data_IF_422894494797
#
_entry.id   IF_422894494797
#
_cell.length_a   1.000
_cell.length_b   1.000
_cell.length_c   1.000
_cell.angle_alpha   90.00
_cell.angle_beta   90.00
_cell.angle_gamma   90.00
#
_symmetry.space_group_name_H-M   'P 1'
#
loop_
_entity.id
_entity.type
_entity.pdbx_description
1 polymer ?
#
# COMPACT_ATOMS: atom_id res chain seq x y z
N UNK A 1 -18.89 -5.62 -11.27
CA UNK A 1 -17.97 -4.47 -10.06
C UNK A 1 -17.01 -4.47 -10.19
N UNK A 2 -16.17 -3.47 -10.62
CA UNK A 2 -15.11 -3.20 -10.61
C UNK A 2 -13.77 -1.99 -9.70
N UNK A 3 -13.53 -2.33 -8.83
CA UNK A 3 -12.59 -1.49 -7.95
C UNK A 3 -11.37 -1.59 -7.92
N UNK A 4 -11.30 0.05 -7.94
CA UNK A 4 -9.54 0.08 -7.49
C UNK A 4 -9.59 1.02 -6.35
N UNK A 5 -8.42 0.15 -5.63
CA UNK A 5 -8.49 0.31 -4.33
C UNK A 5 -6.99 1.37 -4.04
N UNK A 6 -7.04 2.66 -3.46
CA UNK A 6 -5.81 3.09 -3.23
C UNK A 6 -5.56 3.15 -1.96
N UNK A 7 -4.41 2.95 -1.92
CA UNK A 7 -3.61 3.08 -0.53
C UNK A 7 -2.01 3.41 -0.35
N UNK A 8 -1.23 3.31 0.84
CA UNK A 8 -0.21 3.32 0.35
C UNK A 8 -0.07 1.99 1.45
N UNK A 9 1.77 1.38 1.59
CA UNK A 9 2.48 0.32 2.05
C UNK A 9 2.07 0.29 3.52
N UNK A 10 2.28 -0.96 3.64
CA UNK A 10 1.61 -1.91 5.23
C UNK A 10 0.32 -1.25 5.82
N UNK A 11 -0.49 -1.05 4.74
CA UNK A 11 -1.84 -0.36 5.35
C UNK A 11 -2.51 -1.73 5.42
N UNK A 12 -2.12 -2.77 5.63
CA UNK A 12 -3.47 -4.19 5.06
C UNK A 12 -3.94 -4.26 4.08
N UNK A 13 -3.56 -3.86 2.66
CA UNK A 13 -4.41 -3.82 1.76
C UNK A 13 -4.17 -4.98 0.92
N UNK A 14 -3.64 -6.04 1.01
CA UNK A 14 -3.17 -7.26 0.59
C UNK A 14 -4.91 -7.89 1.71
N UNK A 15 -4.73 -7.72 2.66
CA UNK A 15 -5.99 -8.67 3.52
C UNK A 15 -6.83 -8.04 3.27
N UNK A 16 -7.39 -6.77 3.29
CA UNK A 16 -9.07 -6.30 2.41
C UNK A 16 -9.14 -6.09 1.13
N UNK A 17 -8.01 -6.22 -0.04
CA UNK A 17 -8.77 -6.90 -1.20
C UNK A 17 -9.12 -8.23 -1.46
N UNK A 18 -8.14 -8.95 -0.68
CA UNK A 18 -8.81 -10.54 -0.44
C UNK A 18 -10.24 -10.26 0.18
N UNK A 19 -10.79 -9.78 1.29
CA UNK A 19 -11.76 -9.72 1.90
C UNK A 19 -12.89 -9.50 0.91
N UNK A 20 -12.80 -8.15 0.39
CA UNK A 20 -13.72 -7.86 -0.58
C UNK A 20 -14.01 -8.71 -1.80
N UNK A 21 -12.71 -9.30 -2.38
CA UNK A 21 -12.79 -10.31 -3.54
C UNK A 21 -13.48 -11.28 -3.29
N UNK A 22 -13.62 -11.97 -2.11
CA UNK A 22 -14.60 -12.81 -1.86
C UNK A 22 -15.91 -12.42 -1.59
N UNK A 23 -16.40 -11.60 -0.98
CA UNK A 23 -17.63 -10.83 -0.49
C UNK A 23 -17.91 -10.54 -1.55
N UNK A 24 -17.29 -10.47 -2.71
CA UNK A 24 -17.91 -10.01 -4.09
C UNK A 24 -17.82 -10.29 -5.54
N UNK A 25 -17.23 -11.73 -5.13
CA UNK A 25 -16.73 -12.61 -6.06
C UNK A 25 -16.15 -11.59 -6.85
N UNK A 26 -14.88 -11.30 -6.77
CA UNK A 26 -14.25 -10.49 -7.46
C UNK A 26 -12.53 -11.14 -7.84
N UNK A 27 -12.42 -11.00 -9.31
CA UNK A 27 -11.00 -11.14 -9.57
C UNK A 27 -9.84 -10.49 -8.80
N UNK A 28 -9.08 -10.92 -7.91
CA UNK A 28 -8.24 -9.87 -7.28
C UNK A 28 -6.62 -9.78 -7.78
N UNK A 29 -6.54 -8.90 -8.72
CA UNK A 29 -5.27 -8.44 -9.59
C UNK A 29 -4.27 -7.92 -8.71
N UNK A 30 -4.57 -7.69 -7.57
CA UNK A 30 -3.28 -7.10 -6.47
C UNK A 30 -2.86 -5.76 -7.34
N UNK A 31 -1.53 -6.03 -6.85
CA UNK A 31 -0.68 -4.85 -7.65
C UNK A 31 -0.11 -4.66 -8.83
N UNK A 32 -1.58 -5.23 -10.01
CA UNK A 32 -1.27 -5.19 -11.36
C UNK A 32 -0.89 -4.04 -12.26
N UNK A 33 -0.58 -3.21 -11.76
CA UNK A 33 -0.42 -2.09 -12.67
C UNK A 33 1.27 -1.38 -11.84
N UNK A 34 1.53 -2.33 -11.04
CA UNK A 34 3.33 -1.80 -11.08
C UNK A 34 4.21 -1.27 -11.93
N UNK A 35 5.60 -0.47 -11.52
CA UNK A 35 6.49 0.03 -12.29
C UNK A 35 6.75 -0.96 -13.32
N UNK A 36 7.11 -1.97 -12.84
CA UNK A 36 7.67 -3.72 -13.69
C UNK A 36 7.12 -3.85 -14.89
N UNK A 37 6.01 -3.80 -15.15
CA UNK A 37 5.46 -4.23 -16.17
C UNK A 37 5.41 -3.28 -17.56
N UNK A 38 6.20 -4.40 -18.13
CA UNK A 38 6.11 -3.73 -20.15
C UNK A 38 4.94 -3.46 -20.49
N UNK A 39 5.31 -1.84 -20.89
CA UNK A 39 4.79 -1.08 -21.67
C UNK A 39 3.40 -2.25 -22.29
N UNK A 40 3.66 -3.15 -23.40
CA UNK A 40 2.76 -4.08 -24.28
C UNK A 40 1.92 -4.73 -23.30
N UNK A 41 2.72 -5.10 -21.87
CA UNK A 41 1.70 -5.95 -20.69
C UNK A 41 0.66 -5.18 -20.39
N UNK A 42 0.97 -4.13 -20.24
CA UNK A 42 0.33 -2.79 -19.41
C UNK A 42 -1.11 -3.20 -20.04
N UNK A 43 -1.14 -2.73 -21.39
CA UNK A 43 -2.30 -2.58 -22.55
C UNK A 43 -3.19 -3.83 -21.89
N UNK A 44 -2.24 -5.07 -22.40
CA UNK A 44 -3.18 -6.10 -21.98
C UNK A 44 -4.09 -5.80 -20.98
N UNK A 45 -3.28 -5.38 -19.62
CA UNK A 45 -3.44 -5.76 -18.19
C UNK A 45 -4.70 -4.69 -18.03
N UNK A 46 -4.96 -3.07 -19.15
CA UNK A 46 -5.92 -1.97 -19.07
C UNK A 46 -6.77 -2.85 -19.87
N UNK A 47 -7.02 -3.50 -20.58
CA UNK A 47 -8.25 -4.04 -21.90
C UNK A 47 -8.65 -5.13 -21.28
N UNK A 48 -8.08 -6.29 -20.37
CA UNK A 48 -8.84 -6.91 -19.13
C UNK A 48 -9.63 -6.69 -18.49
N UNK A 49 -8.87 -5.63 -17.59
CA UNK A 49 -9.78 -4.33 -16.49
C UNK A 49 -11.29 -4.11 -17.66
N UNK A 50 -10.79 -3.35 -18.31
CA UNK A 50 -11.74 -2.94 -19.43
C UNK A 50 -13.56 -3.73 -19.91
N UNK A 51 -12.69 -5.30 -20.30
CA UNK A 51 -13.62 -6.04 -20.76
C UNK A 51 -14.33 -6.85 -19.91
N UNK A 52 -13.49 -6.75 -18.67
CA UNK A 52 -14.05 -7.42 -17.54
C UNK A 52 -14.78 -7.09 -16.37
N UNK A 53 -16.06 -7.33 -15.74
CA UNK A 53 -16.95 -6.74 -15.00
C UNK A 53 -16.24 -6.60 -13.63
N UNK A 54 -15.90 -8.00 -13.23
CA UNK A 54 -15.59 -8.27 -11.60
C UNK A 54 -14.24 -8.58 -11.44
N UNK A 55 -13.75 -7.56 -10.86
CA UNK A 55 -11.73 -7.47 -10.45
C UNK A 55 -12.24 -6.46 -9.37
N UNK A 56 -10.72 -6.62 -8.68
CA UNK A 56 -10.56 -5.44 -7.61
C UNK A 56 -8.71 -5.28 -8.03
N UNK A 57 -7.97 -4.35 -8.18
CA UNK A 57 -7.07 -3.73 -8.52
C UNK A 57 -6.76 -2.62 -7.03
N UNK A 58 -5.16 -3.12 -6.74
CA UNK A 58 -4.88 -1.95 -5.58
C UNK A 58 -3.37 -1.55 -7.05
N UNK A 59 -3.59 -0.20 -5.96
CA UNK A 59 -2.59 0.42 -6.64
C UNK A 59 -2.29 1.74 -5.48
N UNK A 60 -0.44 1.83 -5.60
CA UNK A 60 0.12 2.86 -4.79
C UNK A 60 0.20 4.29 -5.31
N UNK A 61 0.52 5.42 -4.31
CA UNK A 61 0.74 6.76 -4.69
C UNK A 61 1.97 6.35 -5.79
N UNK A 62 3.16 5.63 -5.22
CA UNK A 62 4.15 5.40 -5.62
C UNK A 62 3.97 5.04 -7.24
N UNK A 63 2.66 4.47 -7.95
CA UNK A 63 2.57 4.14 -9.38
C UNK A 63 2.32 4.92 -10.01
N UNK A 64 1.56 6.30 -9.24
CA UNK A 64 1.01 6.93 -10.02
C UNK A 64 2.01 8.63 -9.62
N UNK A 65 3.31 8.24 -9.74
CA UNK A 65 3.86 9.63 -9.55
C UNK A 65 4.00 10.00 -10.82
N UNK A 66 4.29 9.02 -12.15
CA UNK A 66 4.72 9.25 -12.94
C UNK A 66 3.15 9.28 -14.19
N UNK A 67 2.75 10.42 -15.14
CA UNK A 67 2.03 10.65 -16.20
C UNK A 67 1.03 9.62 -16.41
N UNK A 68 2.29 8.60 -16.60
CA UNK A 68 1.72 7.11 -17.31
C UNK A 68 0.24 6.47 -15.89
N UNK A 69 0.74 6.42 -14.66
CA UNK A 69 -0.26 5.92 -13.76
C UNK A 69 -1.20 6.55 -13.45
N UNK A 70 -1.64 8.03 -13.55
CA UNK A 70 -2.29 8.83 -13.33
C UNK A 70 -3.43 8.57 -14.51
N UNK A 71 -2.87 8.25 -16.07
CA UNK A 71 -3.66 7.84 -16.94
C UNK A 71 -4.52 6.69 -16.90
N UNK A 72 -3.18 5.36 -16.63
CA UNK A 72 -4.45 4.35 -15.94
C UNK A 72 -5.30 4.38 -14.70
N UNK A 73 -5.49 5.13 -14.16
CA UNK A 73 -6.38 5.33 -12.94
C UNK A 73 -7.32 6.09 -13.45
N UNK A 74 -7.25 7.43 -14.32
CA UNK A 74 -8.56 8.05 -15.39
C UNK A 74 -9.13 7.02 -16.37
N UNK A 75 -8.53 6.21 -16.69
CA UNK A 75 -8.93 5.43 -17.64
C UNK A 75 -9.75 4.14 -16.82
N UNK A 76 -9.40 3.25 -15.99
CA UNK A 76 -10.11 2.74 -14.98
C UNK A 76 -11.53 3.61 -14.11
N UNK A 77 -11.09 4.77 -13.95
CA UNK A 77 -12.84 5.39 -13.51
C UNK A 77 -13.51 5.69 -14.36
N UNK A 78 -13.17 6.02 -15.60
CA UNK A 78 -13.90 6.08 -16.93
C UNK A 78 -14.69 5.29 -17.40
N UNK A 79 -14.67 3.76 -16.90
CA UNK A 79 -14.97 2.71 -16.94
C UNK A 79 -15.64 2.02 -16.37
N UNK A 80 -16.46 2.86 -15.34
CA UNK A 80 -17.61 2.66 -14.09
C UNK A 80 -16.60 1.46 -13.21
N UNK A 81 -15.01 1.70 -12.73
CA UNK A 81 -14.71 1.78 -11.77
C UNK A 81 -15.36 2.21 -10.26
N UNK A 82 -14.90 1.55 -9.00
CA UNK A 82 -15.91 2.14 -8.42
C UNK A 82 -14.44 2.61 -7.37
N UNK A 83 -13.69 4.26 -6.60
CA UNK A 83 -12.28 4.08 -6.19
C UNK A 83 -13.34 3.78 -4.68
N UNK A 84 -11.90 3.21 -3.84
CA UNK A 84 -11.69 3.28 -2.42
C UNK A 84 -10.37 3.94 -1.87
N UNK A 85 -10.25 4.57 -0.90
CA UNK A 85 -9.25 3.93 -0.14
C UNK A 85 -9.31 3.30 1.19
N UNK A 86 -7.97 2.81 0.99
CA UNK A 86 -7.37 2.70 2.59
C UNK A 86 -6.33 3.18 3.16
N UNK A 87 -7.01 3.27 4.37
CA UNK A 87 -5.81 4.70 5.53
C UNK A 87 -5.53 3.42 6.64
N UNK A 88 -4.65 4.18 7.15
CA UNK A 88 -4.30 3.76 8.47
C UNK A 88 -4.16 4.61 9.79
N UNK A 89 -4.99 4.33 10.91
CA UNK A 89 -4.98 5.64 11.78
C UNK A 89 -3.49 5.83 12.47
N UNK A 90 -2.80 4.51 12.86
CA UNK A 90 -1.79 4.24 13.25
C UNK A 90 -0.37 4.11 12.34
N UNK A 91 -0.26 5.43 11.96
CA UNK A 91 0.67 6.19 10.97
C UNK A 91 2.13 5.36 12.12
N UNK A 92 2.18 5.53 13.23
CA UNK A 92 3.45 5.40 13.55
C UNK A 92 4.02 3.75 13.37
N UNK A 93 2.65 2.85 13.59
CA UNK A 93 3.00 1.75 13.38
C UNK A 93 3.40 1.51 11.94
N UNK A 94 2.21 1.89 11.03
CA UNK A 94 3.06 1.58 9.69
C UNK A 94 4.16 1.96 9.20
N UNK A 95 4.60 3.16 9.68
CA UNK A 95 6.26 3.74 9.50
C UNK A 95 7.16 2.32 9.96
N UNK A 96 6.72 1.96 11.12
CA UNK A 96 7.92 1.12 11.90
C UNK A 96 7.65 -0.81 10.78
N UNK A 97 6.38 -0.79 10.29
CA UNK A 97 6.15 -2.31 9.89
C UNK A 97 6.52 -1.81 8.56
N UNK A 98 6.97 -0.58 7.67
CA UNK A 98 7.63 -0.69 6.44
C UNK A 98 9.72 -0.30 6.65
N UNK A 99 9.82 0.27 7.83
CA UNK A 99 10.90 0.21 8.11
C UNK A 99 11.72 -1.42 8.39
N UNK A 100 11.05 -2.29 9.18
CA UNK A 100 11.31 -3.77 9.39
C UNK A 100 11.70 -4.25 8.32
N UNK A 101 10.14 -3.94 6.96
CA UNK A 101 10.37 -4.63 6.20
C UNK A 101 11.51 -4.47 4.89
N UNK A 102 12.00 -2.93 4.78
CA UNK A 102 13.35 -2.72 4.18
C UNK A 102 14.28 -3.34 4.78
N UNK A 103 14.25 -3.00 5.90
CA UNK A 103 15.66 -3.65 7.14
C UNK A 103 15.79 -5.56 6.60
N UNK A 104 14.74 -6.05 7.12
CA UNK A 104 14.61 -7.62 6.76
C UNK A 104 15.08 -7.62 5.26
N UNK A 105 14.66 -7.36 4.23
CA UNK A 105 15.16 -7.21 2.56
C UNK A 105 16.02 -7.18 1.93
N UNK A 106 17.07 -6.01 3.08
CA UNK A 106 18.21 -5.81 3.15
C UNK A 106 19.18 -6.39 3.39
N UNK A 107 19.30 -7.13 4.42
CA UNK A 107 19.95 -7.84 5.67
C UNK A 107 19.54 -9.38 5.16
N UNK A 108 18.74 -9.72 4.46
CA UNK A 108 18.32 -11.48 4.50
C UNK A 108 18.92 -11.84 2.86
N UNK A 109 19.43 -11.03 2.15
CA UNK A 109 20.18 -10.92 1.01
C UNK A 109 21.21 -12.28 0.79
N UNK A 110 21.61 -12.34 1.82
CA UNK A 110 22.90 -13.87 2.08
C UNK A 110 22.31 -15.17 2.24
N UNK A 111 21.16 -14.95 2.53
CA UNK A 111 20.42 -16.41 2.97
C UNK A 111 19.67 -17.44 1.78
N UNK A 112 19.29 -16.88 1.04
CA UNK A 112 18.60 -17.83 -0.24
C UNK A 112 18.37 -16.59 -1.23
N UNK A 113 19.45 -16.66 -2.65
CA UNK A 113 19.47 -16.27 -4.08
C UNK A 113 17.98 -16.61 -4.76
N UNK A 114 17.02 -17.84 -4.32
CA UNK A 114 16.14 -17.86 -5.30
C UNK A 114 14.71 -17.70 -4.83
N UNK A 115 14.55 -16.76 -3.31
CA UNK A 115 13.11 -16.68 -3.26
C UNK A 115 13.39 -15.09 -3.05
N UNK A 116 13.08 -13.86 -3.74
CA UNK A 116 12.71 -12.93 -2.93
C UNK A 116 12.05 -13.10 -1.64
N UNK A 117 12.02 -12.78 -0.37
CA UNK A 117 11.37 -13.03 0.64
C UNK A 117 10.53 -12.15 0.16
N UNK A 118 9.15 -12.64 0.21
CA UNK A 118 8.11 -11.87 -0.42
C UNK A 118 8.25 -10.63 1.07
N UNK A 119 7.55 -9.80 1.33
CA UNK A 119 7.28 -8.67 1.97
C UNK A 119 6.63 -9.25 3.60
N UNK A 120 5.96 -10.40 2.98
CA UNK A 120 5.14 -11.16 4.16
C UNK A 120 6.08 -12.35 5.14
N UNK A 121 6.95 -12.71 4.64
CA UNK A 121 8.17 -13.26 5.14
C UNK A 121 9.15 -12.57 6.02
N UNK A 122 8.68 -12.51 7.18
CA UNK A 122 9.19 -11.63 8.24
C UNK A 122 9.18 -12.83 8.89
N UNK A 123 10.40 -13.81 9.26
CA UNK A 123 10.40 -14.59 10.53
C UNK A 123 10.89 -13.75 11.96
N UNK A 124 11.09 -13.80 12.35
CA UNK A 124 11.19 -13.55 14.03
C UNK A 124 12.78 -13.17 13.60
N UNK A 125 13.06 -11.62 13.89
CA UNK A 125 14.46 -11.46 13.46
C UNK A 125 14.81 -10.56 14.97
N UNK A 126 15.53 -10.04 15.73
CA UNK A 126 16.06 -9.35 16.62
C UNK A 126 17.28 -8.99 15.84
N UNK A 127 17.36 -7.66 15.95
CA UNK A 127 18.42 -6.71 14.89
C UNK A 127 19.18 -6.48 16.56
N UNK A 128 20.24 -6.12 16.17
CA UNK A 128 21.25 -6.00 17.23
C UNK A 128 21.66 -4.57 17.51
N UNK A 129 22.11 -3.73 18.46
CA UNK A 129 21.89 -2.84 18.53
C UNK A 129 23.34 -2.27 17.58
N UNK A 130 24.29 -2.92 17.31
CA UNK A 130 25.41 -2.86 16.55
C UNK A 130 24.96 -1.95 15.06
N UNK A 131 23.57 -2.57 14.85
CA UNK A 131 22.75 -1.79 13.47
C UNK A 131 21.89 -0.81 13.99
N UNK A 132 22.09 0.41 14.94
CA UNK A 132 20.94 1.26 15.41
C UNK A 132 21.20 2.27 14.21
N UNK A 133 22.40 2.51 14.06
CA UNK A 133 22.37 3.87 13.35
C UNK A 133 21.19 3.30 11.74
N UNK A 134 22.04 2.55 11.08
CA UNK A 134 21.51 1.94 9.92
C UNK A 134 20.38 1.52 10.06
N UNK A 135 19.18 0.92 11.00
CA UNK A 135 18.00 0.72 11.38
C UNK A 135 17.09 2.09 11.62
N UNK A 136 18.34 3.22 12.04
CA UNK A 136 17.69 4.85 12.28
C UNK A 136 17.37 5.45 10.69
N UNK A 137 18.62 5.22 9.97
CA UNK A 137 18.35 5.61 8.83
C UNK A 137 16.97 5.25 7.71
N UNK A 138 17.13 3.73 7.93
CA UNK A 138 15.69 2.76 6.96
C UNK A 138 14.44 3.18 7.72
N UNK A 139 14.66 3.98 9.41
CA UNK A 139 13.45 4.06 9.43
C UNK A 139 12.91 5.59 8.93
N UNK A 140 13.82 6.65 9.33
CA UNK A 140 13.69 7.78 8.60
C UNK A 140 13.46 7.63 7.44
N UNK A 141 13.89 7.23 6.62
CA UNK A 141 13.36 7.09 5.06
C UNK A 141 12.16 6.72 4.40
N UNK A 142 12.03 5.45 5.89
CA UNK A 142 10.45 4.75 5.63
C UNK A 142 9.09 6.20 6.02
N UNK A 143 9.56 7.16 6.66
CA UNK A 143 9.19 7.71 7.71
C UNK A 143 8.31 8.93 6.57
N UNK A 144 9.19 9.30 5.53
CA UNK A 144 9.57 10.11 4.73
C UNK A 144 8.41 9.68 3.68
N UNK A 145 8.96 8.68 3.51
CA UNK A 145 8.09 7.89 2.19
C UNK A 145 6.36 7.72 2.71
N UNK A 146 6.02 7.34 3.56
CA UNK A 146 4.97 7.22 4.20
C UNK A 146 4.26 8.80 4.56
N UNK A 147 4.92 9.82 5.02
CA UNK A 147 4.27 10.93 4.83
C UNK A 147 4.02 11.97 3.29
N UNK A 148 5.25 11.27 2.23
CA UNK A 148 4.66 11.79 0.91
C UNK A 148 3.25 11.21 0.69
N UNK A 149 3.47 9.41 0.35
CA UNK A 149 2.52 8.74 -0.26
C UNK A 149 0.81 9.03 0.55
N UNK A 150 1.06 8.95 2.10
CA UNK A 150 -0.61 10.02 2.57
C UNK A 150 -0.69 11.53 1.63
N UNK A 151 -0.05 12.25 1.92
CA UNK A 151 -0.03 13.28 1.30
C UNK A 151 -0.70 13.42 -0.47
N UNK A 152 -0.01 12.51 -0.99
CA UNK A 152 -0.65 12.19 -2.27
C UNK A 152 -2.13 11.64 -2.45
N UNK A 153 -2.36 10.70 -1.32
CA UNK A 153 -3.89 9.99 -1.38
C UNK A 153 -4.92 10.89 -1.43
N UNK A 154 -4.30 11.55 0.16
CA UNK A 154 -5.26 12.67 0.35
C UNK A 154 -5.59 13.69 -0.80
N UNK A 155 -4.69 13.92 -1.30
CA UNK A 155 -4.86 14.71 -2.31
C UNK A 155 -5.23 14.22 -3.95
N UNK A 156 -5.31 12.83 -3.91
CA UNK A 156 -6.22 12.17 -5.03
C UNK A 156 -7.59 11.98 -4.58
N UNK A 157 -7.86 12.09 -3.20
CA UNK A 157 -9.38 11.93 -2.49
C UNK A 157 -9.81 13.08 -2.93
N UNK A 158 -9.40 14.36 -2.64
CA UNK A 158 -10.22 15.68 -2.76
C UNK A 158 -10.44 15.86 -4.19
N UNK A 159 -9.24 15.72 -5.59
CA UNK A 159 -9.44 15.72 -6.48
C UNK A 159 -10.75 14.78 -6.82
N UNK A 160 -11.08 13.34 -6.29
CA UNK A 160 -12.21 12.47 -6.82
C UNK A 160 -13.32 12.49 -5.94
N UNK A 161 -13.09 13.39 -5.21
CA UNK A 161 -14.42 14.04 -3.93
C UNK A 161 -15.70 13.78 -4.58
N UNK A 162 -16.04 13.98 -5.78
CA UNK A 162 -16.88 13.73 -6.91
C UNK A 162 -17.64 12.87 -7.25
N UNK A 163 -16.63 11.54 -7.15
CA UNK A 163 -16.77 10.39 -7.31
C UNK A 163 -17.73 9.67 -5.89
N UNK A 164 -17.69 10.50 -4.85
CA UNK A 164 -18.10 9.39 -3.41
C UNK A 164 -17.31 8.63 -3.36
N UNK A 165 -16.30 8.60 -2.86
CA UNK A 165 -15.40 7.34 -2.70
C UNK A 165 -15.81 6.89 -1.51
N UNK A 166 -15.35 5.51 -1.58
CA UNK A 166 -15.58 4.73 0.02
C UNK A 166 -14.19 4.78 0.90
N UNK A 167 -13.90 5.12 1.96
CA UNK A 167 -12.89 5.39 3.09
C UNK A 167 -13.33 4.52 3.82
N UNK A 168 -12.03 3.43 3.94
CA UNK A 168 -11.53 2.44 4.82
C UNK A 168 -10.39 2.61 6.23
N UNK A 169 -10.34 2.52 7.23
CA UNK A 169 -9.58 3.03 7.69
C UNK A 169 -8.79 1.15 8.26
N UNK A 170 -7.92 0.50 8.55
CA UNK A 170 -7.09 -0.29 8.53
C UNK A 170 -7.78 -1.29 10.33
N UNK A 171 -7.63 -0.38 11.13
CA UNK A 171 -8.25 -0.30 12.22
C UNK A 171 -9.78 -0.61 12.97
N UNK A 172 -10.45 -0.23 11.82
CA UNK A 172 -12.16 -0.12 12.08
C UNK A 172 -12.52 -1.70 10.98
N UNK A 173 -11.76 -2.00 10.91
CA UNK A 173 -12.19 -3.52 9.85
C UNK A 173 -11.66 -4.70 10.77
N UNK A 174 -13.10 -5.81 10.52
CA UNK A 174 -13.27 -6.58 11.69
C UNK A 174 -12.13 -7.51 11.15
N UNK A 175 -11.79 -8.19 12.34
CA UNK A 175 -10.77 -9.46 12.54
C UNK A 175 -9.55 -8.72 11.54
N UNK A 176 -8.70 -7.82 11.71
CA UNK A 176 -7.52 -7.56 10.96
C UNK A 176 -6.29 -8.14 11.44
N UNK A 177 -6.70 -9.14 12.68
CA UNK A 177 -5.54 -9.70 13.57
C UNK A 177 -5.07 -8.77 14.19
N UNK A 178 -4.33 -9.26 15.32
CA UNK A 178 -3.48 -8.35 16.17
C UNK A 178 -2.20 -8.81 15.15
N UNK A 179 -1.41 -7.69 14.29
CA UNK A 179 -0.43 -7.63 13.64
C UNK A 179 0.40 -7.62 14.53
N UNK A 180 1.18 -8.84 14.89
CA UNK A 180 2.33 -8.95 16.25
C UNK A 180 3.34 -8.59 15.46
N UNK A 181 4.15 -7.38 15.71
CA UNK A 181 5.18 -7.19 15.91
C UNK A 181 6.54 -8.21 15.92
N UNK A 182 7.12 -9.51 14.85
CA UNK A 182 7.61 -10.09 14.27
C UNK A 182 9.30 -9.24 14.14
N UNK A 183 9.21 -8.64 13.73
CA UNK A 183 10.89 -8.05 14.29
C UNK A 183 10.91 -6.42 14.90
N UNK A 184 11.97 -6.65 15.64
CA UNK A 184 12.27 -5.36 16.67
C UNK A 184 13.43 -5.08 16.02
N UNK A 185 13.34 -3.41 15.42
CA UNK A 185 14.69 -2.53 15.12
C UNK A 185 15.07 -1.74 16.11
N UNK A 186 16.12 -1.44 16.11
CA UNK A 186 16.40 -0.28 17.67
C UNK A 186 16.47 1.48 16.79
N UNK A 187 15.32 1.98 16.76
CA UNK A 187 14.83 2.87 16.50
C UNK A 187 14.19 3.80 17.26
N UNK A 188 14.21 5.18 17.01
CA UNK A 188 13.67 6.00 17.95
C UNK A 188 12.66 6.92 16.97
N UNK A 189 10.94 6.38 17.48
CA UNK A 189 9.84 6.21 16.50
C UNK A 189 9.37 7.62 16.57
N UNK A 190 8.84 8.38 15.40
CA UNK A 190 8.56 9.40 15.32
C UNK A 190 7.00 9.59 14.77
N UNK A 191 6.40 10.51 15.25
CA UNK A 191 4.80 10.82 14.90
C UNK A 191 4.61 11.52 13.94
N UNK A 192 3.91 11.19 12.58
CA UNK A 192 3.53 11.48 11.55
C UNK A 192 2.31 12.84 12.11
N UNK A 193 2.46 13.84 12.02
CA UNK A 193 1.59 15.23 12.14
C UNK A 193 0.65 15.08 10.64
N UNK A 194 -0.04 14.37 10.47
CA UNK A 194 -1.21 14.37 9.60
C UNK A 194 -2.45 13.66 10.07
N UNK A 195 -3.75 14.63 10.84
CA UNK A 195 -4.60 14.16 10.79
C UNK A 195 -6.15 14.12 9.30
N UNK A 196 -5.38 12.76 9.06
CA UNK A 196 -5.89 12.04 8.20
C UNK A 196 -7.82 12.61 7.93
N UNK A 197 -8.28 12.42 8.98
CA UNK A 197 -9.94 12.21 9.14
C UNK A 197 -10.20 13.69 8.97
N UNK A 198 -9.43 14.42 9.45
CA UNK A 198 -9.42 16.69 9.46
C UNK A 198 -9.18 16.61 8.13
N UNK A 199 -8.24 16.38 7.29
CA UNK A 199 -7.98 16.57 6.08
C UNK A 199 -8.63 15.66 4.85
N UNK A 200 -9.91 14.69 5.04
CA UNK A 200 -10.74 14.70 4.14
C UNK A 200 -11.62 15.05 4.41
N UNK A 201 -11.97 15.70 5.37
CA UNK A 201 -13.19 16.80 5.62
C UNK A 201 -13.12 18.05 4.91
N UNK A 202 -12.01 18.61 4.91
CA UNK A 202 -11.85 20.09 4.22
C UNK A 202 -11.67 19.78 2.62
#
# INVERSE_FOLDING_TARGET
MKIVLLTSMRTGSTWLTNQLSVKHDLTNHNEYFHDYVPRTELFKRITNCIENDNWIVKLFPLHLHEKRGLDILNVLLSNDAELRFLFRKDLKQQVYSLACAKFSHKYNKDRDKKVMPGWHDIRDFKVDDSYRIEAQNVYNESFDFVRSELKTLIKLYKQNKHLHPKVYYLEDLPNTGKYQRKIEIPVTEYDIDIDIAKELKS
#
